data_IF_233459407756
#
_entry.id   IF_233459407756
#
_cell.length_a   1.000
_cell.length_b   1.000
_cell.length_c   1.000
_cell.angle_alpha   90.00
_cell.angle_beta   90.00
_cell.angle_gamma   90.00
#
_symmetry.space_group_name_H-M   'P 1'
#
loop_
_entity.id
_entity.type
_entity.pdbx_description
1 polymer ?
#
# COMPACT_ATOMS: atom_id res chain seq x y z
N UNK A 1 -11.91 -8.78 5.42
CA UNK A 1 -12.78 -7.89 4.30
C UNK A 1 -14.25 -7.59 4.88
N UNK A 2 -14.94 -8.83 5.03
CA UNK A 2 -16.27 -9.36 5.50
C UNK A 2 -16.65 -7.28 6.58
N UNK A 3 -15.64 -7.52 7.71
CA UNK A 3 -16.18 -6.46 8.77
C UNK A 3 -15.10 -4.75 8.31
N UNK A 4 -14.15 -4.36 7.48
CA UNK A 4 -13.71 -3.61 7.41
C UNK A 4 -14.75 -2.71 5.99
N UNK A 5 -14.46 -1.73 6.60
CA UNK A 5 -15.32 -0.72 5.11
C UNK A 5 -15.02 0.33 4.50
N UNK A 6 -13.35 -0.41 4.55
CA UNK A 6 -12.42 0.59 4.10
C UNK A 6 -11.31 -0.56 3.48
N UNK A 7 -11.11 -0.41 2.26
CA UNK A 7 -9.31 -0.98 1.46
C UNK A 7 -8.50 0.04 0.73
N UNK A 8 -7.32 -0.51 0.63
CA UNK A 8 -6.78 -0.01 -0.14
C UNK A 8 -5.62 -1.20 -1.02
N UNK A 9 -5.56 -0.80 -2.23
CA UNK A 9 -5.47 -1.92 -3.20
C UNK A 9 -4.20 -1.94 -4.08
N UNK A 10 -2.82 -2.01 -3.87
CA UNK A 10 -1.33 -1.43 -4.42
C UNK A 10 -1.88 -2.73 -5.62
N UNK A 11 -1.58 -2.35 -7.11
CA UNK A 11 -1.83 -3.40 -8.54
C UNK A 11 -0.57 -2.70 -9.10
N UNK A 12 0.81 -2.24 -8.33
CA UNK A 12 1.75 -1.84 -9.53
C UNK A 12 2.64 -2.82 -9.83
N UNK A 13 2.67 -4.33 -9.29
CA UNK A 13 3.50 -5.71 -8.91
C UNK A 13 2.37 -6.67 -9.80
N UNK A 14 1.55 -6.10 -10.50
CA UNK A 14 0.98 -6.70 -11.66
C UNK A 14 1.50 -7.30 -12.76
N UNK A 15 2.73 -6.87 -12.83
CA UNK A 15 3.64 -7.42 -14.21
C UNK A 15 4.86 -8.15 -13.59
N UNK A 16 4.81 -9.39 -14.37
CA UNK A 16 6.83 -10.27 -14.03
C UNK A 16 7.49 -9.07 -14.51
N UNK A 17 8.65 -9.25 -14.14
CA UNK A 17 10.23 -8.60 -14.31
C UNK A 17 10.79 -9.40 -15.25
N UNK A 18 10.45 -10.80 -15.55
CA UNK A 18 11.58 -11.55 -16.27
C UNK A 18 10.24 -12.78 -16.73
N UNK A 19 10.91 -13.56 -17.91
CA UNK A 19 10.43 -14.47 -18.42
C UNK A 19 10.26 -15.49 -17.45
N UNK A 20 8.99 -16.53 -17.64
CA UNK A 20 9.11 -17.72 -16.80
C UNK A 20 8.76 -16.96 -14.78
N UNK A 21 8.89 -15.92 -14.41
CA UNK A 21 8.51 -15.64 -13.26
C UNK A 21 7.27 -14.88 -12.70
N UNK A 22 6.52 -15.21 -11.92
CA UNK A 22 4.62 -14.93 -11.49
C UNK A 22 4.76 -13.72 -11.03
N UNK A 23 3.44 -13.71 -11.80
CA UNK A 23 3.51 -11.75 -11.09
C UNK A 23 2.75 -11.53 -9.81
N UNK A 24 2.37 -11.09 -9.09
CA UNK A 24 1.59 -11.01 -7.67
C UNK A 24 0.05 -10.63 -8.13
N UNK A 25 -1.00 -11.98 -7.70
CA UNK A 25 -1.88 -11.57 -7.96
C UNK A 25 -2.63 -11.37 -6.64
N UNK A 26 -2.24 -10.89 -5.67
CA UNK A 26 -3.31 -10.80 -4.23
C UNK A 26 -4.00 -9.45 -4.58
N UNK A 27 -3.05 -9.03 -4.40
CA UNK A 27 -4.10 -7.17 -4.35
C UNK A 27 -5.01 -7.07 -5.66
N UNK A 28 -4.60 -7.41 -6.82
CA UNK A 28 -6.16 -8.03 -7.69
C UNK A 28 -7.19 -8.99 -7.15
N UNK A 29 -7.01 -9.77 -6.76
CA UNK A 29 -7.82 -10.64 -6.38
C UNK A 29 -8.78 -10.31 -4.99
N UNK A 30 -7.87 -9.07 -4.10
CA UNK A 30 -8.48 -8.72 -2.83
C UNK A 30 -9.08 -7.81 -3.54
N UNK A 31 -9.50 -6.85 -4.31
CA UNK A 31 -10.00 -5.59 -5.47
C UNK A 31 -11.28 -6.42 -6.04
N UNK A 32 -11.02 -7.16 -6.28
CA UNK A 32 -12.08 -8.25 -6.99
C UNK A 32 -13.36 -8.55 -6.22
N UNK A 33 -12.49 -9.00 -4.79
CA UNK A 33 -13.86 -9.64 -3.87
C UNK A 33 -14.25 -7.76 -3.36
N UNK A 34 -13.62 -7.01 -2.77
CA UNK A 34 -14.09 -5.65 -2.60
C UNK A 34 -14.66 -4.75 -3.34
N UNK A 35 -14.72 -5.38 -4.74
CA UNK A 35 -16.18 -4.75 -5.68
C UNK A 35 -17.01 -5.55 -5.62
N UNK A 36 -16.76 -6.92 -5.67
CA UNK A 36 -17.89 -7.47 -5.65
C UNK A 36 -18.54 -7.87 -4.65
N UNK A 37 -18.44 -7.28 -3.33
CA UNK A 37 -18.95 -7.16 -2.26
C UNK A 37 -19.69 -6.14 -2.53
N UNK A 38 -19.14 -4.73 -2.75
CA UNK A 38 -19.88 -3.14 -3.16
C UNK A 38 -21.27 -3.33 -4.27
N UNK A 39 -20.77 -4.31 -5.13
CA UNK A 39 -21.56 -4.19 -6.66
C UNK A 39 -23.09 -5.03 -6.06
N UNK A 40 -22.54 -6.67 -5.23
CA UNK A 40 -23.47 -7.87 -5.18
C UNK A 40 -23.89 -8.31 -4.13
N UNK A 41 -23.39 -7.86 -2.93
CA UNK A 41 -23.16 -7.71 -1.50
C UNK A 41 -24.54 -7.15 -0.62
N UNK A 42 -25.06 -6.76 -1.03
CA UNK A 42 -25.96 -5.98 -0.82
C UNK A 42 -26.12 -4.65 0.27
N UNK A 43 -27.39 -4.10 0.72
CA UNK A 43 -26.86 -3.33 1.12
C UNK A 43 -26.06 -2.69 2.44
N UNK A 44 -25.54 -3.62 3.03
CA UNK A 44 -24.44 -4.02 4.37
C UNK A 44 -23.25 -3.67 3.29
N UNK A 45 -23.04 -3.49 1.94
CA UNK A 45 -21.24 -3.36 1.43
C UNK A 45 -21.61 -2.19 0.32
N UNK A 46 -22.81 -1.53 0.58
CA UNK A 46 -23.27 -0.58 -0.38
C UNK A 46 -22.31 0.85 -0.64
N UNK A 47 -22.15 1.00 0.85
CA UNK A 47 -21.04 1.92 1.40
C UNK A 47 -20.05 1.60 1.39
N UNK A 48 -19.02 0.53 1.05
CA UNK A 48 -18.06 0.33 1.04
C UNK A 48 -16.91 1.09 -0.08
N UNK A 49 -15.65 1.40 0.55
CA UNK A 49 -14.97 2.23 0.08
C UNK A 49 -13.50 2.10 -0.34
N UNK A 50 -12.81 1.67 -1.32
CA UNK A 50 -11.83 1.15 -1.64
C UNK A 50 -10.41 2.37 -2.35
N UNK A 51 -9.71 2.09 -2.36
CA UNK A 51 -8.59 2.96 -2.96
C UNK A 51 -7.87 1.85 -4.01
N UNK A 52 -7.95 2.00 -5.18
CA UNK A 52 -6.70 1.86 -6.08
C UNK A 52 -5.08 2.41 -6.60
N UNK A 53 -4.21 1.64 -6.26
CA UNK A 53 -2.87 2.44 -6.16
C UNK A 53 -2.29 1.87 -7.13
N UNK A 54 -1.25 2.10 -8.44
CA UNK A 54 -1.05 1.99 -9.60
C UNK A 54 0.38 2.21 -9.25
N UNK A 55 1.37 1.73 -9.82
CA UNK A 55 3.18 2.18 -9.82
C UNK A 55 2.64 3.64 -11.17
N UNK A 56 2.81 3.00 -12.57
CA UNK A 56 2.83 4.12 -13.63
C UNK A 56 1.37 4.51 -14.18
N UNK A 57 1.10 5.13 -14.84
CA UNK A 57 -0.18 5.60 -15.42
C UNK A 57 -0.16 4.71 -16.67
N UNK A 58 -1.53 4.05 -16.46
CA UNK A 58 -1.93 2.57 -17.67
C UNK A 58 -0.82 1.47 -17.32
N UNK A 59 0.23 1.14 -16.61
CA UNK A 59 0.57 0.29 -16.87
C UNK A 59 0.07 -0.90 -16.49
N UNK A 60 -1.35 -1.23 -15.51
CA UNK A 60 -2.19 -2.06 -15.27
C UNK A 60 -3.28 -2.65 -15.96
N UNK A 61 -3.86 -1.50 -17.23
CA UNK A 61 -4.33 -1.58 -18.29
C UNK A 61 -4.06 -3.01 -18.84
N UNK A 62 -3.26 -3.93 -19.07
CA UNK A 62 -2.89 -5.02 -19.88
C UNK A 62 -3.06 -6.00 -19.35
N UNK A 63 -2.81 -6.23 -17.74
CA UNK A 63 -3.76 -6.86 -17.12
C UNK A 63 -4.92 -7.05 -16.44
N UNK A 64 -5.77 -5.57 -16.17
CA UNK A 64 -6.75 -6.20 -15.64
C UNK A 64 -7.23 -4.71 -16.35
N UNK A 65 -8.03 -4.85 -17.52
CA UNK A 65 -8.66 -3.73 -18.25
C UNK A 65 -9.84 -3.35 -17.43
N UNK A 66 -10.82 -4.00 -16.95
CA UNK A 66 -12.38 -4.13 -16.55
C UNK A 66 -12.32 -2.96 -15.64
N UNK A 67 -11.04 -2.31 -14.59
CA UNK A 67 -11.21 -1.27 -14.06
C UNK A 67 -10.95 0.20 -14.55
N UNK A 68 -10.90 -0.18 -15.83
CA UNK A 68 -10.49 2.00 -16.36
C UNK A 68 -11.17 2.75 -16.66
N UNK A 69 -12.92 2.45 -15.67
CA UNK A 69 -13.35 3.28 -15.45
C UNK A 69 -13.40 3.39 -13.98
N UNK A 70 -12.23 3.39 -13.30
CA UNK A 70 -12.38 3.29 -11.65
C UNK A 70 -11.21 4.28 -11.39
N UNK A 71 -11.34 5.53 -10.57
CA UNK A 71 -10.36 6.13 -10.07
C UNK A 71 -8.94 5.36 -9.26
N UNK A 72 -8.27 5.47 -10.56
CA UNK A 72 -6.89 4.39 -9.82
C UNK A 72 -5.84 5.84 -9.68
N UNK A 73 -5.42 5.93 -8.83
CA UNK A 73 -4.23 6.64 -8.07
C UNK A 73 -2.78 6.15 -8.18
N UNK A 74 -1.96 6.95 -9.60
CA UNK A 74 -0.41 6.53 -9.38
C UNK A 74 0.24 7.25 -8.70
N UNK A 75 1.38 6.55 -7.97
CA UNK A 75 2.11 6.83 -6.80
C UNK A 75 3.76 6.88 -7.88
N UNK A 76 3.68 6.69 -8.93
CA UNK A 76 5.05 6.65 -9.85
C UNK A 76 6.16 5.48 -9.16
N UNK A 77 5.78 4.63 -8.27
CA UNK A 77 6.78 4.12 -7.47
C UNK A 77 7.67 5.03 -6.56
N UNK A 78 7.19 5.82 -5.83
CA UNK A 78 7.69 6.86 -5.55
C UNK A 78 6.72 7.27 -4.14
N UNK A 79 7.80 6.90 -2.71
CA UNK A 79 7.33 6.81 -1.42
C UNK A 79 6.77 8.32 -0.82
N UNK A 80 7.29 9.50 -1.46
CA UNK A 80 6.48 10.70 -1.23
C UNK A 80 5.22 10.83 -2.08
N UNK A 81 5.38 10.31 -3.30
CA UNK A 81 3.84 10.30 -4.22
C UNK A 81 3.07 9.58 -3.41
N UNK A 82 3.01 8.45 -3.06
CA UNK A 82 2.42 7.36 -2.61
C UNK A 82 1.72 7.71 -1.45
N UNK A 83 2.88 8.84 -0.30
CA UNK A 83 2.15 9.42 1.22
C UNK A 83 1.19 10.76 0.29
N UNK A 84 1.77 11.41 -0.33
CA UNK A 84 0.98 12.36 -1.14
C UNK A 84 -0.35 11.85 -1.32
N UNK A 85 -0.76 11.07 -2.52
CA UNK A 85 -2.40 10.09 -2.48
C UNK A 85 -2.74 9.76 -1.04
N UNK A 86 -1.93 8.77 -0.43
CA UNK A 86 -2.78 8.17 0.60
C UNK A 86 -3.89 9.24 1.54
N UNK A 87 -2.38 10.57 1.65
CA UNK A 87 -3.39 11.15 2.61
C UNK A 87 -4.75 12.25 1.76
N UNK A 88 -4.14 12.41 0.34
CA UNK A 88 -5.46 13.10 -0.36
C UNK A 88 -6.89 12.59 -0.35
N UNK A 89 -6.67 10.83 -0.37
CA UNK A 89 -7.33 9.93 -0.56
C UNK A 89 -8.36 9.95 0.80
N UNK A 90 -7.64 9.68 2.03
CA UNK A 90 -8.03 9.96 3.25
C UNK A 90 -8.70 11.39 3.41
N UNK A 91 -8.34 12.79 2.99
CA UNK A 91 -9.26 13.56 3.04
C UNK A 91 -10.48 13.67 2.21
N UNK A 92 -10.35 12.92 1.02
CA UNK A 92 -11.59 13.18 0.16
C UNK A 92 -12.61 12.37 0.21
N UNK A 93 -12.01 11.18 0.52
CA UNK A 93 -13.02 9.91 0.43
C UNK A 93 -13.58 9.50 2.16
N UNK A 94 -12.36 10.09 2.91
CA UNK A 94 -13.19 9.79 4.62
C UNK A 94 -13.37 11.18 5.04
N UNK A 95 -13.03 12.05 4.46
CA UNK A 95 -13.65 13.52 5.02
C UNK A 95 -12.93 13.63 6.34
N UNK A 96 -11.43 13.45 6.64
CA UNK A 96 -10.35 13.11 7.60
C UNK A 96 -10.12 15.08 6.79
N UNK A 97 -10.40 15.91 8.18
CA UNK A 97 -9.58 17.21 8.01
C UNK A 97 -8.68 17.76 8.60
N UNK A 98 -8.43 17.29 9.62
CA UNK A 98 -7.31 17.12 10.82
C UNK A 98 -6.34 16.35 10.15
N UNK A 99 -5.99 16.15 9.20
CA UNK A 99 -4.42 15.40 9.13
C UNK A 99 -3.38 16.15 9.13
N UNK A 100 -2.36 15.50 9.50
CA UNK A 100 -0.42 16.53 9.76
C UNK A 100 0.02 16.61 7.79
N UNK A 101 -0.05 17.24 8.25
CA UNK A 101 0.81 17.74 6.11
C UNK A 101 1.61 16.69 5.75
N UNK A 102 2.21 16.36 4.27
CA UNK A 102 2.49 15.77 3.49
C UNK A 102 4.09 15.52 4.42
N UNK A 103 4.68 16.83 4.40
CA UNK A 103 6.00 16.81 4.92
C UNK A 103 6.21 16.17 6.43
N UNK A 104 5.36 16.62 7.38
CA UNK A 104 5.43 15.99 8.66
C UNK A 104 5.46 14.31 8.62
N UNK A 105 4.18 13.63 7.81
CA UNK A 105 4.30 12.22 7.80
C UNK A 105 5.67 12.01 7.05
N UNK A 106 5.52 12.66 5.97
CA UNK A 106 7.44 12.11 5.37
C UNK A 106 8.14 12.00 5.87
N UNK A 107 8.57 13.24 6.72
CA UNK A 107 9.60 12.98 8.35
C UNK A 107 9.57 11.99 8.99
N UNK A 108 8.28 11.84 9.92
CA UNK A 108 7.91 10.78 10.56
C UNK A 108 8.37 9.58 9.99
N UNK A 109 7.83 8.89 8.33
CA UNK A 109 7.96 7.66 7.95
C UNK A 109 10.19 7.34 7.74
N UNK A 110 10.42 8.65 7.15
CA UNK A 110 12.37 8.44 7.15
C UNK A 110 12.73 8.15 8.47
N UNK A 111 12.30 8.90 9.51
CA UNK A 111 12.83 8.79 11.17
C UNK A 111 12.59 7.44 11.60
N UNK A 112 11.05 6.73 11.50
CA UNK A 112 11.16 5.51 11.59
C UNK A 112 12.05 4.48 10.70
N UNK A 113 11.74 4.92 9.07
CA UNK A 113 12.84 3.97 8.65
C UNK A 113 14.17 3.50 8.71
N UNK A 114 14.79 4.65 9.30
CA UNK A 114 16.45 5.42 9.83
C UNK A 114 16.52 4.21 11.13
N UNK A 115 15.23 4.56 11.91
CA UNK A 115 15.25 3.65 13.24
C UNK A 115 15.62 2.23 13.13
N UNK A 116 14.80 1.92 12.25
CA UNK A 116 13.91 0.68 11.76
C UNK A 116 15.54 0.10 11.22
N UNK A 117 16.07 0.41 10.24
CA UNK A 117 17.21 0.14 9.70
C UNK A 117 18.62 -0.27 10.82
N UNK A 118 18.45 0.63 11.48
CA UNK A 118 19.86 0.83 12.28
C UNK A 118 19.60 -0.36 13.60
N UNK A 119 18.55 -0.53 14.08
CA UNK A 119 17.79 -1.70 14.51
C UNK A 119 18.18 -3.39 14.47
N UNK A 120 17.88 -3.01 12.96
CA UNK A 120 18.28 -4.25 12.36
C UNK A 120 19.61 -4.33 11.82
N UNK A 121 20.36 -3.38 11.55
CA UNK A 121 21.64 -3.67 11.56
C UNK A 121 22.62 -3.84 12.86
N UNK A 122 22.22 -3.48 14.10
CA UNK A 122 22.36 -3.93 15.52
C UNK A 122 22.47 -5.54 15.89
N UNK A 123 21.03 -5.77 15.38
CA UNK A 123 20.61 -7.38 15.38
C UNK A 123 21.38 -8.45 14.51
N UNK A 124 21.73 -7.80 13.39
CA UNK A 124 22.56 -8.90 12.72
C UNK A 124 23.69 -8.94 12.38
N UNK A 125 24.26 -7.44 12.99
CA UNK A 125 26.14 -7.62 12.88
C UNK A 125 26.34 -6.72 11.68
N UNK A 126 27.67 -6.13 11.59
CA UNK A 126 27.49 -4.81 10.61
C UNK A 126 27.84 -6.37 9.44
N UNK A 127 28.24 -6.69 9.04
CA UNK A 127 28.88 -8.20 8.17
C UNK A 127 27.62 -8.09 6.79
N UNK A 128 25.94 -7.52 7.18
CA UNK A 128 25.21 -7.35 6.62
C UNK A 128 24.81 -6.18 6.27
N UNK A 129 25.12 -5.55 5.71
CA UNK A 129 25.07 -3.50 5.38
C UNK A 129 23.75 -3.41 4.34
N UNK A 130 23.44 -4.80 3.64
CA UNK A 130 22.21 -4.72 3.02
C UNK A 130 20.71 -4.13 2.79
N UNK A 131 20.55 -3.38 2.37
CA UNK A 131 18.91 -3.13 2.21
C UNK A 131 17.66 -4.17 2.32
N UNK A 132 18.65 -5.37 1.81
CA UNK A 132 17.69 -6.53 1.38
C UNK A 132 17.51 -7.24 3.41
N UNK A 133 18.42 -6.54 4.57
CA UNK A 133 17.49 -6.87 5.96
C UNK A 133 16.55 -6.42 6.35
N UNK A 134 16.46 -5.04 5.85
CA UNK A 134 14.87 -4.37 5.98
C UNK A 134 13.75 -4.84 5.19
N UNK A 135 14.33 -5.05 3.73
CA UNK A 135 12.95 -5.83 2.55
C UNK A 135 12.87 -6.83 3.01
N UNK A 136 13.26 -7.96 3.34
CA UNK A 136 13.54 -9.40 4.00
C UNK A 136 11.95 -9.66 4.97
N UNK A 137 12.29 -8.25 6.24
CA UNK A 137 11.30 -8.13 7.35
C UNK A 137 10.15 -8.59 6.82
N UNK A 138 9.53 -9.95 7.60
CA UNK A 138 8.30 -10.42 7.55
C UNK A 138 6.99 -9.28 7.69
N UNK A 139 5.91 -8.88 7.15
CA UNK A 139 4.96 -8.01 7.05
C UNK A 139 4.66 -8.73 8.63
N UNK A 140 4.46 -9.66 9.07
CA UNK A 140 4.35 -9.72 10.76
C UNK A 140 5.11 -8.57 11.78
N UNK A 141 6.29 -9.27 11.48
CA UNK A 141 7.59 -8.60 12.25
C UNK A 141 7.66 -6.78 12.17
N UNK A 142 7.81 -6.50 10.57
CA UNK A 142 7.33 -5.22 10.12
C UNK A 142 6.40 -4.74 11.09
N UNK A 143 5.13 -4.95 11.07
CA UNK A 143 3.90 -4.62 12.17
C UNK A 143 4.35 -4.34 13.43
N UNK A 144 5.15 -5.62 14.36
CA UNK A 144 5.73 -5.33 15.27
C UNK A 144 6.54 -3.90 16.01
N UNK A 145 7.38 -3.99 15.06
CA UNK A 145 8.28 -2.91 14.64
C UNK A 145 7.59 -1.31 14.69
N UNK A 146 6.62 -1.40 13.77
CA UNK A 146 5.51 -0.05 13.90
C UNK A 146 5.11 0.26 15.08
N UNK A 147 4.27 -0.82 15.86
CA UNK A 147 3.65 -1.09 17.06
C UNK A 147 4.78 -0.48 18.43
N UNK A 148 5.68 -1.06 18.25
CA UNK A 148 6.83 -0.55 19.13
C UNK A 148 7.54 1.02 19.10
N UNK A 149 7.08 1.36 17.68
CA UNK A 149 7.37 3.15 17.63
C UNK A 149 6.22 3.75 17.99
N UNK A 150 5.01 3.54 17.57
CA UNK A 150 4.43 4.36 18.24
C UNK A 150 3.44 4.22 19.76
N UNK A 151 3.90 3.22 20.38
CA UNK A 151 4.01 3.40 22.11
C UNK A 151 4.78 4.53 22.68
#
# INVERSE_FOLDING_TARGET
>A
MRESRYGIHDISLVKSQKENEYARMNMPFELGIDYGLRKFGGEKYKGKKFLILGGKKYDHLPAISDINGMDIMCHDNETLTLIQTLRKWFSSVLNIKDQPPPSKLSSEYFEFQTALFEKMTQKHGNEILDKEVVANLTNTEFISEINQACQ
#
